data_IF_151245142914
#
_entry.id   IF_151245142914
#
_cell.length_a   1.000
_cell.length_b   1.000
_cell.length_c   1.000
_cell.angle_alpha   90.00
_cell.angle_beta   90.00
_cell.angle_gamma   90.00
#
_symmetry.space_group_name_H-M   'P 1'
#
loop_
_entity.id
_entity.type
_entity.pdbx_description
1 polymer ?
#
# COMPACT_ATOMS: atom_id res chain seq x y z
N UNK A 1 52.75 45.84 11.42
CA UNK A 1 50.92 46.21 12.18
C UNK A 1 50.29 46.86 11.12
N UNK A 2 49.42 46.32 9.88
CA UNK A 2 48.84 47.16 9.23
C UNK A 2 47.37 47.00 9.64
N UNK A 3 46.78 48.78 9.53
CA UNK A 3 46.11 48.73 10.71
C UNK A 3 44.31 48.75 9.60
N UNK A 4 43.43 48.20 9.75
CA UNK A 4 41.90 47.93 9.60
C UNK A 4 41.12 49.27 9.44
N UNK A 5 41.20 49.94 8.50
CA UNK A 5 39.63 50.53 8.33
C UNK A 5 38.23 50.06 7.68
N UNK A 6 37.43 50.02 8.13
CA UNK A 6 36.16 49.37 7.40
C UNK A 6 35.26 50.70 6.90
N UNK A 7 34.33 50.70 5.87
CA UNK A 7 33.04 51.25 5.94
C UNK A 7 31.56 50.58 4.68
N UNK A 8 31.19 50.60 5.22
CA UNK A 8 29.67 49.90 4.60
C UNK A 8 29.22 51.89 4.63
N UNK A 9 28.12 52.19 3.76
CA UNK A 9 27.01 51.44 3.35
C UNK A 9 25.93 51.64 1.95
N UNK A 10 24.76 51.46 1.85
CA UNK A 10 23.25 51.48 1.42
C UNK A 10 23.33 51.33 -0.39
N UNK A 11 22.55 50.45 -0.56
CA UNK A 11 21.05 50.65 -0.73
C UNK A 11 20.71 51.69 -2.23
N UNK A 12 19.98 50.79 -2.98
CA UNK A 12 18.51 50.73 -3.89
C UNK A 12 17.75 49.96 -4.45
N UNK A 13 16.74 50.77 -4.09
CA UNK A 13 15.24 49.76 -4.58
C UNK A 13 15.44 50.64 -6.11
N UNK A 14 14.57 49.77 -7.10
CA UNK A 14 13.40 49.69 -7.92
C UNK A 14 12.54 49.15 -8.39
N UNK A 15 11.41 49.25 -8.06
CA UNK A 15 9.85 49.18 -8.30
C UNK A 15 9.52 48.55 -10.02
N UNK A 16 8.85 47.83 -10.90
CA UNK A 16 8.27 47.88 -11.50
C UNK A 16 7.01 47.15 -11.54
N UNK A 17 5.63 48.01 -11.37
CA UNK A 17 4.17 48.18 -11.50
C UNK A 17 4.34 46.89 -13.08
N UNK A 18 3.65 46.31 -13.25
CA UNK A 18 2.52 46.21 -14.26
C UNK A 18 1.37 44.94 -14.28
N UNK A 19 -0.01 45.44 -13.98
CA UNK A 19 -1.62 44.85 -14.41
C UNK A 19 -2.37 45.82 -14.85
N UNK A 20 -3.10 45.15 -15.87
CA UNK A 20 -4.06 44.31 -15.76
C UNK A 20 -4.91 42.97 -16.57
N UNK A 21 -5.79 42.39 -16.80
CA UNK A 21 -6.85 42.32 -16.67
C UNK A 21 -7.91 41.06 -16.92
N UNK A 22 -8.78 41.20 -15.89
CA UNK A 22 -9.72 40.35 -16.13
C UNK A 22 -10.52 40.29 -17.40
N UNK A 23 -11.60 39.22 -17.85
CA UNK A 23 -12.81 38.98 -17.57
C UNK A 23 -13.60 37.42 -17.26
N UNK A 24 -14.63 37.76 -16.50
CA UNK A 24 -16.12 37.02 -16.22
C UNK A 24 -16.35 35.93 -16.62
N UNK A 25 -16.60 35.06 -15.13
CA UNK A 25 -17.72 34.13 -15.31
C UNK A 25 -18.67 33.32 -16.77
N UNK A 26 -19.28 32.26 -16.63
CA UNK A 26 -19.95 31.56 -15.99
C UNK A 26 -20.09 30.17 -15.74
N UNK A 27 -21.11 29.04 -15.66
CA UNK A 27 -21.01 27.60 -14.50
C UNK A 27 -21.50 26.66 -15.36
N UNK A 28 -20.82 25.46 -14.98
CA UNK A 28 -20.79 24.64 -15.62
C UNK A 28 -21.66 23.36 -14.41
N UNK A 29 -22.59 22.97 -14.65
CA UNK A 29 -22.82 22.14 -13.96
C UNK A 29 -22.50 21.17 -13.29
N UNK A 30 -22.77 20.07 -12.08
CA UNK A 30 -22.29 18.91 -11.57
C UNK A 30 -23.41 18.25 -12.02
N UNK A 31 -23.04 17.11 -12.57
CA UNK A 31 -24.12 15.56 -12.40
C UNK A 31 -23.97 14.75 -11.15
N UNK A 32 -25.42 14.75 -10.59
CA UNK A 32 -26.10 13.98 -9.68
C UNK A 32 -25.73 12.21 -9.70
N UNK A 33 -25.02 12.22 -8.59
CA UNK A 33 -25.63 10.53 -8.27
C UNK A 33 -26.61 9.72 -7.93
N UNK A 34 -27.16 8.91 -8.32
CA UNK A 34 -28.15 8.40 -7.85
C UNK A 34 -27.77 7.05 -6.79
N UNK A 35 -28.46 7.74 -5.52
CA UNK A 35 -28.49 7.24 -4.52
C UNK A 35 -29.27 5.85 -5.24
N UNK A 36 -28.82 4.39 -4.74
CA UNK A 36 -29.94 3.06 -4.89
C UNK A 36 -30.22 2.99 -3.29
N UNK A 37 -31.34 2.62 -3.08
CA UNK A 37 -32.20 2.62 -1.50
C UNK A 37 -32.46 1.04 -1.77
N UNK A 38 -32.04 0.37 -0.76
CA UNK A 38 -31.74 -1.38 -0.50
C UNK A 38 -33.70 -1.42 -0.35
N UNK A 39 -34.20 -2.59 -0.93
CA UNK A 39 -35.05 -3.03 -0.48
C UNK A 39 -35.08 -4.74 -0.16
N UNK A 40 -35.57 -4.95 1.19
CA UNK A 40 -35.49 -6.43 1.34
C UNK A 40 -36.92 -6.85 1.58
N UNK A 41 -37.09 -7.62 0.75
CA UNK A 41 -38.40 -8.44 0.71
C UNK A 41 -38.12 -10.07 2.25
N UNK A 42 -39.16 -9.70 2.82
CA UNK A 42 -39.40 -10.89 3.64
C UNK A 42 -39.64 -11.84 3.46
N UNK A 43 -39.33 -12.88 2.69
CA UNK A 43 -39.75 -14.46 3.04
C UNK A 43 -40.54 -14.96 4.29
N UNK A 44 -41.79 -15.08 3.95
CA UNK A 44 -42.69 -15.43 5.61
C UNK A 44 -42.43 -17.56 5.26
N UNK A 45 -41.97 -17.57 6.78
CA UNK A 45 -41.77 -19.41 6.81
C UNK A 45 -43.04 -19.90 6.82
N UNK A 46 -43.64 -21.24 6.40
CA UNK A 46 -44.71 -21.43 6.66
C UNK A 46 -44.20 -23.45 6.93
N UNK A 47 -45.05 -23.23 8.41
CA UNK A 47 -44.48 -24.81 8.96
C UNK A 47 -45.72 -25.61 8.37
N UNK A 48 -44.48 -26.73 8.29
CA UNK A 48 -45.81 -27.76 7.83
C UNK A 48 -45.29 -29.02 8.87
N UNK A 49 -46.58 -29.27 9.51
CA UNK A 49 -46.35 -30.58 10.92
C UNK A 49 -46.39 -31.98 10.38
N UNK A 50 -45.36 -32.80 10.27
CA UNK A 50 -45.89 -34.01 10.07
C UNK A 50 -45.01 -35.29 10.81
N UNK A 51 -46.05 -35.38 12.22
CA UNK A 51 -45.73 -36.76 12.77
C UNK A 51 -44.58 -37.73 13.27
N UNK A 52 -44.31 -37.56 14.29
CA UNK A 52 -43.39 -38.71 15.28
C UNK A 52 -44.27 -39.77 14.91
N UNK A 53 -43.51 -41.65 14.60
CA UNK A 53 -43.56 -42.68 15.86
C UNK A 53 -42.48 -43.43 15.27
N UNK A 54 -41.89 -44.16 16.81
CA UNK A 54 -41.11 -44.74 16.62
C UNK A 54 -40.60 -46.15 16.22
N UNK A 55 -39.18 -46.57 16.19
CA UNK A 55 -38.70 -47.98 16.47
C UNK A 55 -37.64 -48.01 16.27
N UNK A 56 -36.62 -49.20 17.16
CA UNK A 56 -35.66 -49.89 17.02
C UNK A 56 -33.84 -49.52 16.73
N UNK A 57 -33.61 -49.64 17.78
CA UNK A 57 -32.06 -49.76 17.75
C UNK A 57 -31.27 -50.90 17.17
N UNK A 58 -30.55 -50.60 16.61
CA UNK A 58 -29.70 -51.48 15.80
C UNK A 58 -28.29 -51.17 15.31
N UNK A 59 -27.46 -51.08 16.22
CA UNK A 59 -26.08 -51.15 16.62
C UNK A 59 -25.11 -51.75 15.42
N UNK A 60 -24.83 -50.56 14.28
CA UNK A 60 -23.67 -51.43 13.32
C UNK A 60 -22.61 -50.42 13.22
N UNK A 61 -21.35 -50.72 13.84
CA UNK A 61 -19.63 -50.07 13.71
C UNK A 61 -20.12 -50.34 12.10
N UNK A 62 -20.23 -48.99 11.91
CA UNK A 62 -19.63 -48.63 10.42
C UNK A 62 -18.49 -48.12 10.29
N UNK A 63 -16.72 -48.64 10.16
CA UNK A 63 -15.98 -47.87 9.69
C UNK A 63 -16.27 -47.08 9.04
N UNK A 64 -15.93 -45.69 9.06
CA UNK A 64 -15.98 -45.12 7.99
C UNK A 64 -14.38 -44.64 7.51
N UNK A 65 -13.55 -45.66 6.59
CA UNK A 65 -12.55 -44.62 6.50
C UNK A 65 -12.55 -43.54 6.01
N UNK A 66 -11.06 -42.50 6.62
CA UNK A 66 -11.03 -41.32 6.84
C UNK A 66 -11.29 -40.89 5.15
N UNK A 67 -12.14 -40.01 4.59
CA UNK A 67 -12.07 -38.90 3.44
C UNK A 67 -10.98 -38.44 2.81
N UNK A 68 -9.69 -38.63 3.73
CA UNK A 68 -8.80 -38.27 3.16
C UNK A 68 -7.90 -39.16 2.00
N UNK A 69 -8.38 -40.37 1.82
CA UNK A 69 -7.46 -41.50 0.90
C UNK A 69 -8.29 -41.90 -0.34
N UNK A 70 -9.33 -40.71 -0.60
CA UNK A 70 -10.06 -41.10 -2.23
C UNK A 70 -9.35 -40.15 -3.22
N UNK A 71 -9.23 -38.89 -2.76
CA UNK A 71 -8.47 -37.82 -3.47
C UNK A 71 -7.06 -38.38 -4.26
N UNK A 72 -6.67 -39.76 -3.96
CA UNK A 72 -5.28 -39.89 -4.61
C UNK A 72 -5.42 -41.14 -5.61
N UNK A 73 -6.56 -41.37 -5.32
CA UNK A 73 -6.80 -42.79 -6.91
C UNK A 73 -7.44 -42.13 -8.10
N UNK A 74 -7.92 -40.87 -8.46
CA UNK A 74 -9.05 -40.67 -9.44
C UNK A 74 -7.52 -39.21 -10.11
N UNK A 75 -6.90 -38.94 -9.81
CA UNK A 75 -5.65 -38.20 -10.79
C UNK A 75 -4.22 -38.99 -10.66
N UNK A 76 -4.14 -40.17 -11.68
CA UNK A 76 -2.69 -40.62 -12.10
C UNK A 76 -1.79 -38.75 -11.49
N UNK A 77 -0.62 -39.64 -10.60
CA UNK A 77 0.88 -39.29 -11.09
C UNK A 77 0.89 -37.35 -11.21
N UNK A 78 1.29 -37.33 -10.35
CA UNK A 78 2.93 -36.83 -10.16
C UNK A 78 2.99 -35.34 -10.96
N UNK A 79 2.32 -34.81 -11.79
CA UNK A 79 2.62 -34.15 -12.91
C UNK A 79 2.10 -32.53 -12.19
N UNK A 80 0.97 -32.33 -11.68
CA UNK A 80 0.23 -30.97 -11.89
C UNK A 80 0.73 -30.10 -11.44
N UNK A 81 1.48 -29.90 -10.08
CA UNK A 81 1.84 -29.15 -9.03
C UNK A 81 2.88 -28.40 -9.66
N UNK A 82 3.55 -28.50 -10.73
CA UNK A 82 4.63 -28.17 -11.06
C UNK A 82 4.27 -26.98 -11.68
N UNK A 83 3.19 -27.12 -12.59
CA UNK A 83 2.80 -26.39 -13.46
C UNK A 83 2.28 -25.52 -13.21
N UNK A 84 1.52 -25.64 -11.91
CA UNK A 84 0.36 -24.46 -11.47
C UNK A 84 1.36 -23.51 -10.51
N UNK A 85 2.77 -24.17 -10.25
CA UNK A 85 3.53 -23.20 -9.11
C UNK A 85 4.34 -22.15 -9.72
N UNK A 86 4.73 -23.29 -10.92
CA UNK A 86 4.91 -22.00 -12.29
C UNK A 86 4.25 -20.80 -12.61
N UNK A 87 3.27 -21.43 -13.28
CA UNK A 87 1.95 -20.64 -13.47
C UNK A 87 1.51 -19.02 -12.46
N UNK A 88 1.97 -19.64 -11.07
CA UNK A 88 2.01 -19.00 -9.79
C UNK A 88 2.69 -17.92 -10.14
N UNK A 89 4.07 -18.68 -9.98
CA UNK A 89 5.14 -17.39 -10.50
C UNK A 89 5.29 -16.51 -11.46
N UNK A 90 4.82 -16.95 -12.29
CA UNK A 90 4.19 -15.75 -13.76
C UNK A 90 2.91 -14.96 -13.19
N UNK A 91 2.28 -15.07 -12.60
CA UNK A 91 0.79 -14.22 -12.06
C UNK A 91 1.68 -13.37 -10.99
N UNK A 92 2.05 -13.85 -10.31
CA UNK A 92 3.27 -12.64 -9.35
C UNK A 92 3.92 -11.71 -10.23
N UNK A 93 4.48 -11.81 -11.40
CA UNK A 93 5.73 -11.05 -12.41
C UNK A 93 4.30 -9.91 -13.36
N UNK A 94 3.41 -11.12 -13.08
CA UNK A 94 2.58 -9.76 -14.10
C UNK A 94 1.63 -8.97 -13.06
N UNK A 95 1.44 -8.99 -12.31
CA UNK A 95 0.77 -8.47 -11.34
C UNK A 95 1.73 -7.21 -10.63
N UNK A 96 3.08 -7.77 -10.93
CA UNK A 96 4.26 -6.48 -10.41
C UNK A 96 4.35 -5.97 -11.90
N UNK A 97 4.10 -6.00 -12.59
CA UNK A 97 3.91 -5.20 -13.85
C UNK A 97 2.79 -4.33 -13.96
N UNK A 98 2.09 -4.74 -13.81
CA UNK A 98 0.63 -4.45 -14.10
C UNK A 98 0.30 -3.39 -12.84
N UNK A 99 1.36 -3.33 -12.06
CA UNK A 99 1.18 -2.30 -10.70
C UNK A 99 1.68 -1.16 -11.21
N UNK A 100 3.27 -1.43 -11.70
CA UNK A 100 4.13 -0.41 -11.98
C UNK A 100 3.22 0.57 -13.46
N UNK A 101 2.37 -0.27 -14.05
CA UNK A 101 1.50 0.77 -15.28
C UNK A 101 0.36 1.53 -15.10
N UNK A 102 0.24 1.39 -13.68
CA UNK A 102 -0.53 2.30 -12.66
C UNK A 102 -1.83 1.13 -12.96
N UNK A 103 -1.82 -0.09 -12.90
CA UNK A 103 -2.86 -0.48 -13.31
C UNK A 103 -3.00 -1.47 -11.77
N UNK A 104 -3.57 -0.74 -10.74
CA UNK A 104 -3.45 -1.63 -9.11
C UNK A 104 -4.65 -2.67 -9.64
N UNK A 105 -5.63 -2.21 -9.94
CA UNK A 105 -6.79 -3.55 -9.73
C UNK A 105 -6.40 -4.73 -10.63
N UNK A 106 -5.77 -4.89 -11.72
CA UNK A 106 -5.32 -5.99 -12.60
C UNK A 106 -3.88 -6.45 -11.84
N UNK A 107 -3.48 -5.87 -10.86
CA UNK A 107 -2.31 -6.19 -10.49
C UNK A 107 -2.63 -7.25 -9.53
N UNK A 108 -3.95 -6.48 -8.46
CA UNK A 108 -4.29 -7.35 -7.38
C UNK A 108 -5.11 -8.51 -7.78
N UNK A 109 -5.48 -8.40 -8.79
CA UNK A 109 -6.73 -9.72 -9.55
C UNK A 109 -5.05 -11.16 -9.85
N UNK A 110 -4.16 -10.55 -10.52
CA UNK A 110 -2.92 -11.09 -10.54
C UNK A 110 -2.33 -12.02 -9.33
N UNK A 111 -2.37 -11.48 -8.22
CA UNK A 111 -1.66 -11.74 -7.00
C UNK A 111 -2.45 -12.78 -6.46
N UNK A 112 -3.85 -12.35 -6.33
CA UNK A 112 -4.66 -13.54 -5.87
C UNK A 112 -5.04 -14.53 -6.76
N UNK A 113 -4.53 -14.71 -7.76
CA UNK A 113 -4.70 -15.63 -8.71
C UNK A 113 -3.22 -16.44 -8.67
N UNK A 114 -2.26 -15.92 -8.06
CA UNK A 114 -0.97 -16.48 -8.02
C UNK A 114 -1.31 -17.25 -6.62
N UNK A 115 -2.38 -17.08 -5.41
CA UNK A 115 -2.02 -17.35 -4.43
C UNK A 115 -3.23 -18.56 -4.59
N UNK A 116 -4.09 -18.35 -5.33
CA UNK A 116 -5.53 -19.80 -5.60
C UNK A 116 -4.20 -20.87 -6.32
N UNK A 117 -3.12 -20.73 -7.03
CA UNK A 117 -2.62 -21.25 -7.81
C UNK A 117 -1.52 -22.29 -7.35
N UNK A 118 -1.23 -21.35 -5.96
CA UNK A 118 -0.20 -21.74 -4.82
C UNK A 118 0.05 -21.08 -3.53
N UNK A 119 -0.79 -21.57 -2.67
CA UNK A 119 -1.34 -20.93 -1.44
C UNK A 119 -0.15 -20.29 -0.61
N UNK A 120 0.75 -21.13 -1.09
CA UNK A 120 2.33 -20.26 -0.31
C UNK A 120 2.85 -19.35 -0.72
N UNK A 121 2.78 -18.78 -2.15
CA UNK A 121 3.07 -17.67 -2.28
C UNK A 121 2.50 -16.19 -1.42
N UNK A 122 1.45 -16.32 -0.82
CA UNK A 122 0.95 -15.62 0.03
C UNK A 122 1.43 -14.84 1.13
N UNK A 123 2.29 -16.01 1.76
CA UNK A 123 3.33 -15.52 2.85
C UNK A 123 4.81 -14.43 2.28
N UNK A 124 4.96 -14.45 1.34
CA UNK A 124 5.69 -13.41 0.46
C UNK A 124 5.51 -12.44 -0.31
N UNK A 125 4.23 -12.05 -0.18
CA UNK A 125 3.03 -11.10 -1.39
C UNK A 125 3.17 -9.80 -1.05
N UNK A 126 4.00 -9.19 -0.44
CA UNK A 126 4.17 -7.57 0.26
C UNK A 126 3.93 -6.74 -0.55
N UNK A 127 3.80 -7.16 -2.28
CA UNK A 127 3.44 -6.33 -3.27
C UNK A 127 1.50 -6.05 -3.58
N UNK A 128 1.10 -6.89 -2.97
CA UNK A 128 -0.32 -7.59 -2.69
C UNK A 128 -0.60 -6.19 -1.50
N UNK A 129 -0.40 -6.43 -0.90
CA UNK A 129 -0.28 -5.54 0.26
C UNK A 129 -0.80 -4.13 0.03
N UNK A 130 0.53 -3.89 -1.25
CA UNK A 130 0.19 -2.37 -1.75
C UNK A 130 -0.75 -2.21 -2.60
N UNK A 131 -0.90 -3.07 -3.58
CA UNK A 131 -2.42 -3.27 -4.31
C UNK A 131 -3.34 -2.82 -3.29
N UNK A 132 -3.91 -3.82 -2.27
CA UNK A 132 -4.34 -3.38 -1.57
C UNK A 132 -5.14 -2.41 -1.17
N UNK A 133 -3.41 -1.45 -1.07
CA UNK A 133 -3.69 0.02 -0.43
C UNK A 133 -4.02 0.77 -0.99
N UNK A 134 -3.68 1.04 -2.37
CA UNK A 134 -4.25 1.63 -3.21
C UNK A 134 -5.98 1.58 -3.79
N UNK A 135 -6.27 0.38 -3.61
CA UNK A 135 -7.83 0.05 -3.84
C UNK A 135 -8.03 0.80 -2.33
N UNK A 136 -7.97 1.36 -1.34
CA UNK A 136 -8.19 1.06 -0.04
C UNK A 136 -8.95 0.08 0.57
N UNK A 137 -8.34 -0.99 0.45
CA UNK A 137 -8.08 -2.51 1.01
C UNK A 137 -7.32 -2.63 2.05
N UNK A 138 -7.58 -1.49 3.21
CA UNK A 138 -6.68 -1.48 4.40
C UNK A 138 -6.37 -2.11 5.07
N UNK A 139 -7.83 -3.62 5.61
CA UNK A 139 -7.55 -4.17 6.53
C UNK A 139 -6.51 -5.40 5.89
N UNK A 140 -7.09 -5.48 4.39
CA UNK A 140 -6.30 -6.62 3.88
C UNK A 140 -5.22 -6.64 3.66
N UNK A 141 -4.65 -5.03 3.62
CA UNK A 141 -3.60 -4.79 3.01
C UNK A 141 -2.58 -5.08 4.41
N UNK A 142 -3.04 -4.13 5.57
CA UNK A 142 -2.47 -4.40 6.78
C UNK A 142 -2.34 -5.76 7.20
N UNK A 143 -3.60 -6.91 7.06
CA UNK A 143 -3.19 -8.44 7.63
C UNK A 143 -2.28 -9.15 6.42
N UNK A 144 -1.91 -8.37 5.34
CA UNK A 144 -1.08 -8.98 4.11
C UNK A 144 0.77 -8.42 4.78
N UNK A 145 0.78 -7.74 4.78
CA UNK A 145 2.24 -6.31 5.69
C UNK A 145 2.85 -7.62 7.09
N UNK A 146 1.41 -8.15 7.35
CA UNK A 146 2.11 -8.79 8.78
C UNK A 146 2.22 -10.16 8.62
N UNK A 147 1.97 -10.74 7.61
CA UNK A 147 1.78 -12.00 7.27
C UNK A 147 3.64 -12.03 6.77
N UNK A 148 3.77 -10.94 5.55
CA UNK A 148 5.04 -10.96 5.63
C UNK A 148 5.93 -10.87 6.31
N UNK A 149 6.23 -9.59 7.02
CA UNK A 149 6.75 -9.47 8.55
C UNK A 149 7.29 -10.98 9.43
N UNK A 150 6.14 -11.40 9.61
CA UNK A 150 5.97 -13.23 10.05
C UNK A 150 7.07 -14.05 9.63
N UNK A 151 7.14 -13.69 8.38
CA UNK A 151 8.70 -15.20 7.67
C UNK A 151 9.57 -13.60 7.31
N UNK A 152 9.86 -12.43 7.29
CA UNK A 152 10.88 -11.77 6.88
C UNK A 152 10.82 -10.52 8.16
N UNK A 153 11.16 -10.81 9.67
CA UNK A 153 11.26 -9.88 10.69
C UNK A 153 11.90 -8.70 10.51
N UNK A 154 13.05 -8.76 9.72
CA UNK A 154 13.78 -7.35 9.63
C UNK A 154 12.93 -5.86 8.28
N UNK A 155 11.79 -6.73 7.86
CA UNK A 155 11.75 -5.76 6.84
C UNK A 155 10.64 -4.83 7.44
N UNK A 156 11.57 -3.48 7.52
CA UNK A 156 11.30 -2.20 7.82
C UNK A 156 9.89 -1.14 6.53
N UNK A 157 10.22 -1.94 6.09
CA UNK A 157 8.87 -1.24 4.86
C UNK A 157 7.52 -1.84 5.35
N UNK A 158 7.36 -2.75 5.25
CA UNK A 158 6.07 -3.66 5.48
C UNK A 158 5.44 -3.09 6.86
N UNK A 159 6.51 -2.95 8.07
CA UNK A 159 6.05 -2.23 9.14
C UNK A 159 5.41 -1.31 8.92
N UNK A 160 6.14 -0.48 8.18
CA UNK A 160 5.35 1.43 7.95
C UNK A 160 4.00 0.84 6.82
N UNK A 161 4.36 0.24 6.33
CA UNK A 161 3.13 0.48 5.13
C UNK A 161 1.57 -0.55 5.85
N UNK A 162 2.42 -0.93 6.99
CA UNK A 162 1.04 -2.09 7.99
C UNK A 162 0.60 -0.49 8.32
N UNK A 163 1.34 0.37 9.03
CA UNK A 163 1.02 1.74 9.75
C UNK A 163 0.33 2.13 9.36
N UNK A 164 0.65 2.88 7.66
CA UNK A 164 -0.12 3.59 7.00
C UNK A 164 -1.58 2.96 6.38
N UNK A 165 -1.50 1.77 6.27
CA UNK A 165 -2.91 0.92 6.20
C UNK A 165 -3.60 1.09 7.81
N UNK A 166 -3.36 0.76 8.77
CA UNK A 166 -4.11 1.40 9.65
C UNK A 166 -4.64 2.30 10.08
N UNK A 167 -3.65 3.51 10.00
CA UNK A 167 -3.78 4.90 9.88
C UNK A 167 -4.64 5.24 9.50
N UNK A 168 -4.84 5.05 7.95
CA UNK A 168 -6.75 5.10 7.10
C UNK A 168 -7.66 4.49 8.26
N UNK A 169 -7.50 3.20 8.63
CA UNK A 169 -8.94 2.97 9.11
C UNK A 169 -9.29 3.45 10.91
N UNK A 170 -8.17 3.64 11.87
CA UNK A 170 -7.80 4.13 12.93
C UNK A 170 -7.40 5.31 13.21
N UNK A 171 -7.03 5.92 12.44
CA UNK A 171 -5.94 7.25 12.37
C UNK A 171 -4.62 7.14 12.68
N UNK A 172 -3.64 8.14 13.10
CA UNK A 172 -2.14 7.91 13.23
C UNK A 172 -1.91 7.51 14.59
N UNK A 173 -2.68 7.88 15.70
CA UNK A 173 -2.36 7.99 17.16
C UNK A 173 -2.80 6.11 17.16
N UNK A 174 -3.84 5.43 16.56
CA UNK A 174 -3.96 4.02 17.10
C UNK A 174 -2.98 3.36 16.39
N UNK A 175 -2.98 4.11 15.11
CA UNK A 175 -1.66 3.15 14.34
C UNK A 175 -0.50 2.82 14.75
N UNK A 176 -0.37 3.85 15.53
CA UNK A 176 1.29 4.05 16.42
C UNK A 176 1.42 3.30 17.35
N UNK A 177 0.02 3.28 18.43
CA UNK A 177 -0.09 2.12 19.24
C UNK A 177 0.04 0.81 19.31
N UNK A 178 -0.03 0.29 18.01
CA UNK A 178 -0.52 -1.18 17.05
C UNK A 178 1.00 -1.32 16.35
N UNK A 179 1.99 -0.64 16.12
CA UNK A 179 3.40 -0.32 14.98
C UNK A 179 3.60 -1.63 15.57
N UNK A 180 4.11 -1.93 13.65
CA UNK A 180 4.54 -3.55 14.05
C UNK A 180 6.19 -3.50 14.38
N UNK A 181 6.57 -4.05 15.58
CA UNK A 181 7.46 -3.74 15.64
C UNK A 181 8.81 -5.02 15.01
N UNK A 182 9.79 -4.59 14.54
CA UNK A 182 10.47 -5.15 12.96
C UNK A 182 12.41 -5.31 13.40
N UNK A 183 12.95 -6.20 13.36
CA UNK A 183 14.50 -6.15 13.18
C UNK A 183 15.24 -4.39 13.02
N UNK A 184 16.07 -4.62 13.38
CA UNK A 184 16.93 -3.26 12.68
C UNK A 184 17.73 -3.47 11.37
N UNK A 185 17.17 -2.66 10.20
CA UNK A 185 17.21 -2.17 9.15
C UNK A 185 18.80 -1.72 8.81
N UNK A 186 19.70 -2.36 7.64
CA UNK A 186 20.94 -1.94 7.45
C UNK A 186 20.82 -0.61 6.64
N UNK A 187 19.89 -0.10 6.29
CA UNK A 187 19.71 0.93 5.54
C UNK A 187 19.84 2.30 6.66
N UNK A 188 20.76 3.27 6.91
CA UNK A 188 20.29 4.48 7.65
C UNK A 188 19.32 5.11 7.28
N UNK A 189 18.60 5.45 6.18
CA UNK A 189 17.19 5.86 5.71
C UNK A 189 15.94 5.13 6.33
N UNK A 190 16.31 4.25 5.92
CA UNK A 190 15.02 3.37 6.58
C UNK A 190 14.68 3.17 7.79
N UNK A 191 16.15 3.56 8.84
CA UNK A 191 15.80 3.15 10.24
C UNK A 191 15.72 5.13 10.67
N UNK A 192 15.19 5.55 9.88
CA UNK A 192 15.10 6.98 10.28
C UNK A 192 13.80 7.19 9.80
N UNK A 193 12.93 6.84 8.76
CA UNK A 193 11.45 6.85 8.39
C UNK A 193 11.28 5.88 9.01
N UNK A 194 11.24 4.28 9.58
CA UNK A 194 11.07 3.62 10.62
C UNK A 194 10.70 4.43 11.90
N UNK A 195 11.53 5.60 12.75
CA UNK A 195 11.37 5.72 14.12
C UNK A 195 10.64 6.95 13.39
N UNK A 196 10.53 7.55 12.41
CA UNK A 196 9.63 8.57 12.05
C UNK A 196 8.19 8.14 12.34
N UNK A 197 7.58 6.87 11.70
CA UNK A 197 6.14 6.41 11.85
C UNK A 197 6.42 5.66 13.36
N UNK A 198 7.36 5.19 14.09
CA UNK A 198 7.17 4.50 15.17
C UNK A 198 6.95 5.81 16.17
N UNK A 199 7.61 6.91 16.59
CA UNK A 199 7.76 7.51 17.42
C UNK A 199 7.31 8.55 17.22
N UNK A 200 7.70 9.02 16.60
CA UNK A 200 6.88 10.87 15.48
C UNK A 200 7.97 11.01 15.21
N UNK A 201 7.52 12.82 14.43
CA UNK A 201 8.72 13.56 14.29
C UNK A 201 8.61 14.78 13.45
N UNK A 202 9.67 14.78 12.48
CA UNK A 202 9.74 15.84 11.83
C UNK A 202 10.16 15.19 10.40
N UNK A 203 9.44 15.30 9.52
CA UNK A 203 9.25 14.97 7.88
C UNK A 203 10.56 15.20 7.15
N UNK A 204 10.57 16.90 7.33
CA UNK A 204 11.65 17.83 6.80
C UNK A 204 13.38 17.41 7.41
N UNK A 205 13.41 17.02 8.86
CA UNK A 205 14.73 16.64 9.12
C UNK A 205 15.18 15.04 8.67
N UNK A 206 13.93 14.36 8.26
CA UNK A 206 14.29 13.06 7.35
C UNK A 206 14.84 13.35 5.92
N UNK A 207 14.36 14.05 5.47
CA UNK A 207 14.74 14.91 4.14
C UNK A 207 16.20 15.56 3.93
N UNK A 208 16.36 16.26 4.76
CA UNK A 208 17.27 16.98 5.04
C UNK A 208 18.70 16.17 5.81
N UNK A 209 18.88 15.13 6.35
CA UNK A 209 19.76 14.51 7.06
C UNK A 209 20.26 13.54 5.73
N UNK A 210 19.36 13.40 4.28
CA UNK A 210 19.81 12.92 3.20
C UNK A 210 19.90 13.66 1.85
N UNK A 211 20.01 14.83 2.06
CA UNK A 211 19.80 15.51 0.80
C UNK A 211 21.18 15.86 0.15
N UNK A 212 22.35 14.98 0.51
CA UNK A 212 23.19 14.89 0.30
C UNK A 212 24.62 13.81 0.27
N UNK A 213 23.55 12.91 0.40
CA UNK A 213 23.54 11.62 0.44
C UNK A 213 23.58 10.67 -0.79
N UNK A 214 23.42 9.20 -1.09
CA UNK A 214 23.29 8.67 -2.19
C UNK A 214 22.00 8.69 -2.63
N UNK A 215 21.57 8.96 -4.41
CA UNK A 215 20.91 9.42 -4.90
C UNK A 215 19.30 8.37 -4.76
N UNK A 216 19.41 7.22 -3.98
CA UNK A 216 18.68 6.27 -3.32
C UNK A 216 18.27 6.80 -2.00
N UNK A 217 19.01 7.30 -1.25
CA UNK A 217 19.22 7.55 0.60
C UNK A 217 17.73 8.64 0.19
N UNK A 218 17.96 10.12 -0.68
CA UNK A 218 17.24 11.02 -0.82
C UNK A 218 15.51 10.58 -1.32
N UNK A 219 15.76 9.78 -1.86
CA UNK A 219 14.61 9.56 -2.63
C UNK A 219 13.68 8.92 -1.60
N UNK A 220 14.42 7.57 -0.87
CA UNK A 220 13.30 7.12 -0.19
C UNK A 220 12.89 8.25 1.36
N UNK A 221 14.07 8.51 1.55
CA UNK A 221 13.98 9.77 2.18
C UNK A 221 12.61 10.37 2.10
N UNK A 222 12.39 11.12 0.97
CA UNK A 222 11.17 11.88 0.36
C UNK A 222 10.02 11.14 0.09
N UNK A 223 10.26 9.96 -0.22
CA UNK A 223 8.74 9.12 -0.49
C UNK A 223 8.03 9.02 0.85
N UNK A 224 9.50 8.39 1.73
CA UNK A 224 8.35 8.41 3.55
C UNK A 224 8.25 9.80 3.81
N UNK A 225 8.69 10.62 4.04
CA UNK A 225 8.46 11.89 4.66
C UNK A 225 6.87 12.54 3.37
N UNK A 226 6.80 12.22 2.58
CA UNK A 226 5.54 12.39 1.63
C UNK A 226 4.53 11.25 1.96
N UNK A 227 4.43 9.92 2.40
CA UNK A 227 3.97 9.25 2.94
C UNK A 227 3.16 9.64 4.50
N UNK A 228 4.08 9.85 4.95
CA UNK A 228 3.66 10.60 6.66
C UNK A 228 3.23 11.48 6.34
N UNK A 229 3.11 12.48 5.65
CA UNK A 229 2.25 13.91 5.50
C UNK A 229 0.74 13.52 5.13
N UNK A 230 1.27 12.51 4.35
CA UNK A 230 -0.73 12.25 3.66
C UNK A 230 -1.01 11.04 4.77
N UNK A 231 -0.60 10.44 5.67
CA UNK A 231 -1.38 10.07 6.93
C UNK A 231 -1.40 10.82 7.86
N UNK A 232 -0.97 11.97 8.06
CA UNK A 232 -1.27 13.05 9.03
C UNK A 232 -2.35 14.05 8.34
N UNK A 233 -2.82 13.47 7.58
CA UNK A 233 -4.07 14.55 6.69
C UNK A 233 -3.63 15.82 6.23
N UNK A 234 -2.06 15.53 5.65
CA UNK A 234 -1.21 16.92 5.48
C UNK A 234 -0.87 17.00 3.58
N UNK A 235 -2.10 17.40 2.51
CA UNK A 235 -2.05 16.50 1.61
C UNK A 235 -0.64 17.75 0.31
N UNK A 236 -0.47 19.18 1.36
CA UNK A 236 0.77 19.69 0.17
C UNK A 236 1.69 19.81 0.56
N UNK A 237 1.91 18.89 1.96
CA UNK A 237 3.37 18.53 2.18
C UNK A 237 3.58 16.79 1.53
N UNK A 238 2.40 15.65 1.93
CA UNK A 238 2.49 14.94 0.97
C UNK A 238 2.88 15.35 -0.45
N UNK A 239 2.30 15.76 -1.41
CA UNK A 239 2.54 16.07 -2.76
C UNK A 239 3.66 16.46 -2.89
N UNK A 240 4.43 17.12 -2.06
CA UNK A 240 5.41 18.31 -2.20
C UNK A 240 6.74 17.09 -2.30
N UNK A 241 6.50 16.24 -1.38
CA UNK A 241 7.71 15.42 -0.98
C UNK A 241 7.59 14.31 -1.84
N UNK A 242 6.40 13.58 -2.78
CA UNK A 242 6.59 12.21 -3.33
C UNK A 242 6.88 12.79 -4.89
N UNK A 243 6.13 13.60 -5.24
CA UNK A 243 6.62 14.69 -6.67
C UNK A 243 8.30 14.84 -6.45
N UNK A 244 8.96 15.44 -5.85
CA UNK A 244 10.65 15.25 -5.25
C UNK A 244 10.84 13.89 -5.26
N UNK A 245 10.89 12.96 -4.34
CA UNK A 245 11.00 11.65 -4.87
C UNK A 245 10.82 11.12 -6.56
N UNK A 246 10.20 11.60 -6.94
CA UNK A 246 9.62 10.77 -8.37
C UNK A 246 10.76 11.66 -9.25
N UNK A 247 11.21 12.70 -8.79
CA UNK A 247 11.48 14.22 -9.90
C UNK A 247 13.36 13.46 -9.64
N UNK A 248 13.53 12.89 -8.28
CA UNK A 248 14.80 12.69 -8.21
C UNK A 248 15.55 11.96 -9.08
N UNK A 249 17.00 11.59 -8.84
CA UNK A 249 17.59 11.16 -9.83
C UNK A 249 17.18 9.56 -10.05
N UNK A 250 17.26 8.63 -8.59
CA UNK A 250 17.14 7.64 -8.34
C UNK A 250 15.47 7.13 -8.97
N UNK A 251 14.52 8.28 -8.66
CA UNK A 251 13.39 7.97 -8.97
C UNK A 251 12.84 7.61 -10.56
N UNK A 252 13.71 8.88 -11.16
CA UNK A 252 13.50 8.63 -12.82
C UNK A 252 14.16 7.50 -13.25
N UNK A 253 15.42 7.35 -13.08
CA UNK A 253 16.11 6.36 -13.74
C UNK A 253 16.10 4.75 -12.93
N UNK A 254 15.57 4.84 -11.81
CA UNK A 254 15.64 3.39 -11.26
C UNK A 254 14.39 2.55 -11.52
N UNK A 255 14.73 0.99 -11.68
CA UNK A 255 14.06 -0.08 -12.22
C UNK A 255 12.85 -0.21 -10.80
N UNK A 256 13.50 0.15 -9.63
CA UNK A 256 13.39 -0.29 -8.29
C UNK A 256 11.69 -0.40 -8.15
N UNK A 257 10.72 -1.04 -7.17
CA UNK A 257 9.74 -1.32 -7.44
C UNK A 257 9.38 -0.22 -6.34
N UNK A 258 9.64 0.38 -5.61
CA UNK A 258 9.04 1.95 -4.64
C UNK A 258 9.09 3.26 -5.59
N UNK A 259 10.45 2.86 -6.35
CA UNK A 259 10.25 4.23 -7.35
C UNK A 259 9.06 4.37 -8.57
N UNK A 260 8.96 3.18 -8.42
CA UNK A 260 7.38 2.83 -9.51
C UNK A 260 6.47 3.20 -8.69
N UNK A 261 6.02 2.77 -7.38
CA UNK A 261 5.24 3.07 -6.47
C UNK A 261 5.32 4.84 -6.21
N UNK A 262 5.97 5.45 -6.53
CA UNK A 262 5.98 6.59 -6.00
C UNK A 262 5.34 7.33 -7.11
N UNK A 263 5.41 6.89 -8.63
CA UNK A 263 4.56 7.71 -9.93
C UNK A 263 3.70 6.70 -9.86
N UNK A 264 2.95 5.25 -9.21
CA UNK A 264 1.58 4.87 -9.00
C UNK A 264 0.94 5.60 -8.16
N UNK A 265 1.47 6.51 -7.10
CA UNK A 265 0.80 7.01 -5.62
C UNK A 265 0.93 8.76 -6.49
N UNK A 266 1.36 9.32 -7.48
CA UNK A 266 1.50 10.21 -8.05
C UNK A 266 -0.02 10.59 -8.74
N UNK A 267 -0.27 9.17 -10.11
CA UNK A 267 -1.08 8.86 -10.68
C UNK A 267 -2.47 8.31 -9.89
N UNK A 268 -2.97 7.63 -8.33
CA UNK A 268 -3.56 7.47 -7.81
C UNK A 268 -4.24 8.71 -7.69
N UNK A 269 -3.50 10.26 -6.87
CA UNK A 269 -3.78 11.48 -6.47
C UNK A 269 -4.16 12.47 -7.32
N UNK A 270 -4.38 11.90 -8.46
CA UNK A 270 -3.98 13.59 -9.98
C UNK A 270 -3.03 13.82 -9.97
N UNK A 271 -1.79 13.85 -8.74
CA UNK A 271 -0.74 14.65 -8.68
C UNK A 271 -0.45 14.79 -9.85
N UNK A 272 -0.22 15.72 -10.99
CA UNK A 272 0.53 15.77 -12.24
C UNK A 272 1.70 16.36 -11.84
N UNK A 273 3.26 15.76 -12.44
CA UNK A 273 4.20 16.95 -12.43
C UNK A 273 3.85 17.90 -13.72
N UNK A 274 3.64 18.88 -13.60
CA UNK A 274 4.09 20.00 -14.41
C UNK A 274 5.42 20.30 -14.78
#
# INVERSE_FOLDING_TARGET
MASVNGLKPAVLQSSYFFNPSSPSSLPITAPKTPKLSRSFSSVSSTVIHHRQDPTTTVSRRLLLPSVSGIWEALTGGGGGGGNNAREAVLAVRRGMLLFRQGDVVGSLLEFDKAIELDPRQKAYLWQRGLSLYYLDRFEGGAEQFRIDVAQNPNDTEESIWCFLSEAQLYGVDEARKRFLEVGKDPRPVMREAYNLFKDGGDPEKLVAGFLNGRDSEYFYASLYAGLYYEAENKPEGAKHYIIAACQSPYGERSDDYMASLAKVHCLCRDWSST
#
